data_IF_836715833970
#
_entry.id   IF_836715833970
#
_cell.length_a   1.000
_cell.length_b   1.000
_cell.length_c   1.000
_cell.angle_alpha   90.00
_cell.angle_beta   90.00
_cell.angle_gamma   90.00
#
_symmetry.space_group_name_H-M   'P 1'
#
loop_
_entity.id
_entity.type
_entity.pdbx_description
1 polymer ?
#
# COMPACT_ATOMS: atom_id res chain seq x y z
N UNK A 1 4.64 -1.90 -19.45
CA UNK A 1 3.13 -1.59 -19.25
C UNK A 1 2.15 -1.32 -18.17
N UNK A 2 1.50 -2.71 -18.39
CA UNK A 2 1.21 -4.03 -16.97
C UNK A 2 1.78 -3.47 -15.97
N UNK A 3 2.88 -4.03 -15.50
CA UNK A 3 3.84 -4.21 -14.10
C UNK A 3 3.88 -2.53 -13.67
N UNK A 4 4.14 -1.33 -15.06
CA UNK A 4 3.99 -0.02 -14.31
C UNK A 4 2.29 0.16 -13.77
N UNK A 5 1.55 -0.27 -14.02
CA UNK A 5 0.05 0.04 -14.22
C UNK A 5 -0.02 -0.33 -12.54
N UNK A 6 0.31 -1.56 -12.80
CA UNK A 6 0.34 -2.24 -10.93
C UNK A 6 1.26 -1.66 -10.16
N UNK A 7 2.02 -0.97 -10.38
CA UNK A 7 2.85 -0.22 -9.46
C UNK A 7 2.09 0.24 -8.90
N UNK A 8 2.59 1.89 -9.60
CA UNK A 8 1.05 3.11 -9.88
C UNK A 8 0.21 3.51 -8.87
N UNK A 9 -0.81 1.71 -9.24
CA UNK A 9 -1.88 2.01 -8.22
C UNK A 9 -1.56 1.81 -7.60
N UNK A 10 -0.99 0.70 -6.54
CA UNK A 10 -0.75 0.47 -5.71
C UNK A 10 0.34 1.35 -4.82
N UNK A 11 1.12 2.07 -5.08
CA UNK A 11 1.42 2.92 -4.40
C UNK A 11 0.60 4.48 -4.37
N UNK A 12 -0.38 5.03 -5.16
CA UNK A 12 -1.31 5.40 -5.21
C UNK A 12 -2.11 5.72 -3.89
N UNK A 13 -2.21 4.23 -3.27
CA UNK A 13 -3.70 3.94 -2.66
C UNK A 13 -2.41 3.71 -1.42
N UNK A 14 -1.32 3.49 -1.17
CA UNK A 14 0.02 3.51 -0.14
C UNK A 14 0.23 5.30 0.25
N UNK A 15 0.00 6.12 -0.83
CA UNK A 15 0.60 7.29 -1.04
C UNK A 15 -0.70 8.25 -0.44
N UNK A 16 -1.88 7.77 -0.72
CA UNK A 16 -3.25 8.23 -0.45
C UNK A 16 -3.51 7.76 1.66
N UNK A 17 -2.76 6.53 2.15
CA UNK A 17 -3.34 6.10 3.34
C UNK A 17 -1.92 6.71 4.27
N UNK A 18 -0.65 6.90 3.66
CA UNK A 18 0.71 7.85 4.55
C UNK A 18 -0.40 8.97 4.42
N UNK A 19 -0.13 9.81 3.73
CA UNK A 19 -1.05 11.79 3.75
C UNK A 19 -2.43 11.20 4.76
N UNK A 20 -3.57 10.35 4.89
CA UNK A 20 -4.32 10.88 5.26
C UNK A 20 -3.96 10.40 7.07
N UNK A 21 -3.33 9.53 7.21
CA UNK A 21 -3.09 9.00 8.48
C UNK A 21 -1.79 9.58 8.83
N UNK A 22 -0.82 10.15 8.19
CA UNK A 22 0.01 11.15 8.89
C UNK A 22 -0.34 12.60 9.34
N UNK A 23 -1.46 13.13 8.23
CA UNK A 23 -2.04 14.62 8.67
C UNK A 23 -3.59 13.94 9.80
N UNK A 24 -4.06 13.16 10.04
CA UNK A 24 -4.96 12.27 11.32
C UNK A 24 -4.17 12.45 12.37
N UNK A 25 -2.80 11.92 12.46
CA UNK A 25 -2.27 11.87 13.90
C UNK A 25 -1.59 13.52 14.18
N UNK A 26 -2.04 14.77 13.54
CA UNK A 26 -1.69 15.95 13.69
C UNK A 26 -0.32 16.61 13.65
N UNK A 27 0.52 15.48 12.68
CA UNK A 27 1.69 16.05 11.63
C UNK A 27 1.47 17.46 11.20
N UNK A 28 2.29 18.14 11.09
CA UNK A 28 2.36 19.12 10.01
C UNK A 28 2.16 18.97 8.60
N UNK A 29 1.68 19.35 7.90
CA UNK A 29 1.33 19.09 6.93
C UNK A 29 2.71 18.95 5.95
N UNK A 30 3.82 19.68 5.97
CA UNK A 30 5.42 19.61 6.18
C UNK A 30 6.01 18.02 5.75
N UNK A 31 5.21 17.44 6.80
CA UNK A 31 5.88 15.85 7.49
C UNK A 31 5.29 14.76 6.87
N UNK A 32 3.89 15.45 6.43
CA UNK A 32 3.14 14.59 5.56
C UNK A 32 3.10 14.18 4.15
N UNK A 33 3.94 16.09 3.40
CA UNK A 33 4.28 15.53 2.41
C UNK A 33 6.18 15.16 2.35
N UNK A 34 6.77 15.51 3.43
CA UNK A 34 7.78 14.57 3.35
C UNK A 34 7.52 13.04 3.27
N UNK A 35 6.23 12.65 4.24
CA UNK A 35 6.38 11.33 3.94
C UNK A 35 5.88 10.71 2.69
N UNK A 36 5.31 11.41 2.18
CA UNK A 36 4.94 11.12 0.52
C UNK A 36 5.87 11.38 -0.39
N UNK A 37 6.53 12.26 -0.33
CA UNK A 37 8.13 12.03 -1.31
C UNK A 37 8.66 10.87 -0.76
N UNK A 38 8.80 10.63 0.23
CA UNK A 38 9.75 9.29 0.72
C UNK A 38 9.14 7.87 0.53
N UNK A 39 7.79 8.23 0.18
CA UNK A 39 6.68 6.96 -0.17
C UNK A 39 7.08 6.68 -1.93
N UNK A 40 7.16 7.74 -2.50
CA UNK A 40 7.02 7.54 -3.91
C UNK A 40 8.53 7.71 -4.57
N UNK A 41 9.35 7.92 -3.54
CA UNK A 41 11.05 7.35 -4.15
C UNK A 41 11.42 6.39 -3.65
N UNK A 42 10.79 5.43 -2.46
CA UNK A 42 11.38 4.06 -2.08
C UNK A 42 10.94 2.97 -2.76
N UNK A 43 9.90 2.86 -4.15
CA UNK A 43 10.25 1.52 -4.99
C UNK A 43 11.03 2.11 -6.10
N UNK A 44 11.45 3.12 -6.42
CA UNK A 44 12.97 3.53 -7.47
C UNK A 44 13.91 2.93 -7.00
N UNK A 45 13.88 3.47 -5.16
CA UNK A 45 15.06 3.21 -4.90
C UNK A 45 15.43 1.55 -4.91
N UNK A 46 13.86 0.78 -4.38
CA UNK A 46 14.11 -0.61 -4.15
C UNK A 46 14.62 -1.35 -5.72
N UNK A 47 14.14 -1.02 -6.48
CA UNK A 47 14.59 -1.07 -7.95
C UNK A 47 15.85 -1.12 -8.32
N UNK A 48 16.57 0.00 -7.88
CA UNK A 48 17.85 0.85 -8.55
C UNK A 48 18.88 -0.19 -7.60
N UNK A 49 18.63 -0.69 -6.38
CA UNK A 49 19.26 -1.66 -5.38
C UNK A 49 19.39 -3.60 -6.23
N UNK A 50 18.17 -3.40 -7.17
CA UNK A 50 18.54 -4.90 -7.77
C UNK A 50 20.09 -4.91 -8.54
N UNK A 51 20.35 -3.48 -9.20
CA UNK A 51 21.23 -3.41 -9.86
C UNK A 51 22.66 -3.45 -9.77
N UNK A 52 22.91 -3.41 -7.54
CA UNK A 52 24.00 -3.93 -7.30
C UNK A 52 24.15 -5.35 -6.97
N UNK A 53 22.77 -5.83 -6.59
CA UNK A 53 22.38 -7.10 -6.04
C UNK A 53 21.31 -7.70 -6.48
N UNK A 54 21.29 -9.02 -6.63
CA UNK A 54 19.76 -9.58 -6.72
C UNK A 54 19.72 -10.56 -5.40
N UNK A 55 18.42 -10.44 -5.01
CA UNK A 55 17.83 -11.60 -3.65
C UNK A 55 17.91 -13.11 -4.31
N UNK A 56 18.41 -13.97 -3.79
CA UNK A 56 17.78 -15.47 -3.79
C UNK A 56 16.44 -15.78 -3.67
N UNK A 57 16.05 -16.48 -4.01
CA UNK A 57 14.39 -16.67 -4.08
C UNK A 57 13.86 -17.29 -2.70
N UNK A 58 14.58 -17.72 -1.94
CA UNK A 58 14.56 -18.43 -0.67
C UNK A 58 14.15 -17.02 0.15
N UNK A 59 15.43 -15.76 0.17
CA UNK A 59 14.95 -14.71 0.68
C UNK A 59 13.99 -13.74 0.72
N UNK A 60 13.73 -13.27 -0.79
CA UNK A 60 12.97 -13.09 -1.63
C UNK A 60 10.96 -13.55 -1.06
N UNK A 61 11.19 -14.96 -0.96
CA UNK A 61 9.91 -15.24 -0.05
C UNK A 61 9.23 -15.33 0.93
N UNK A 62 10.82 -15.16 1.79
CA UNK A 62 10.67 -15.13 3.34
C UNK A 62 10.20 -13.47 3.62
N UNK A 63 10.80 -12.46 2.87
CA UNK A 63 11.03 -11.49 2.69
C UNK A 63 9.21 -10.53 2.12
N UNK A 64 9.12 -11.10 1.29
CA UNK A 64 7.26 -11.00 0.56
C UNK A 64 6.59 -11.73 1.69
N UNK A 65 6.51 -12.92 2.12
CA UNK A 65 5.44 -13.20 3.56
C UNK A 65 5.73 -12.43 4.87
N UNK A 66 7.08 -12.07 5.00
CA UNK A 66 6.95 -11.35 6.16
C UNK A 66 6.55 -9.77 5.87
N UNK A 67 6.44 -9.03 4.98
CA UNK A 67 5.46 -7.92 4.43
C UNK A 67 3.86 -8.24 4.47
N UNK A 68 3.81 -9.10 3.58
CA UNK A 68 1.96 -9.39 3.73
C UNK A 68 1.62 -9.90 4.78
N UNK A 69 1.85 -10.38 5.91
CA UNK A 69 1.99 -11.18 7.47
C UNK A 69 1.65 -9.62 8.32
N UNK A 70 2.46 -8.60 7.26
CA UNK A 70 2.62 -6.94 8.53
C UNK A 70 1.08 -6.81 8.10
N UNK A 71 0.79 -6.47 6.35
CA UNK A 71 0.01 -6.00 5.53
C UNK A 71 -1.47 -6.59 6.41
N UNK A 72 -1.34 -8.05 6.38
CA UNK A 72 -2.69 -8.45 6.74
C UNK A 72 -2.95 -8.09 8.52
N UNK A 73 -2.38 -8.53 9.55
CA UNK A 73 -2.13 -7.32 10.41
C UNK A 73 -2.76 -6.23 10.69
N UNK A 74 -2.02 -5.54 9.71
CA UNK A 74 -2.48 -3.79 10.03
C UNK A 74 -4.31 -3.83 9.31
N UNK A 75 -4.72 -4.65 8.27
CA UNK A 75 -6.05 -4.48 7.98
C UNK A 75 -7.06 -4.88 9.00
N UNK A 76 -6.37 -6.48 9.59
CA UNK A 76 -6.97 -6.55 10.63
C UNK A 76 -7.43 -5.82 12.34
N UNK A 77 -6.49 -5.74 12.88
CA UNK A 77 -6.43 -5.00 13.84
C UNK A 77 -6.23 -3.37 13.76
N UNK A 78 -6.11 -2.86 12.91
CA UNK A 78 -6.19 -1.08 12.90
C UNK A 78 -7.71 -1.17 12.20
N UNK A 79 -7.19 -1.48 10.53
CA UNK A 79 -8.05 -0.76 9.59
C UNK A 79 -9.92 -1.52 9.52
N UNK A 80 -9.73 -2.64 10.13
CA UNK A 80 -10.99 -3.52 10.06
C UNK A 80 -11.69 -2.96 11.26
N UNK A 81 -11.57 -2.91 12.40
CA UNK A 81 -11.91 -2.13 13.71
C UNK A 81 -12.05 -0.66 13.83
N UNK A 82 -11.30 0.12 12.96
CA UNK A 82 -11.85 1.58 12.84
C UNK A 82 -13.20 1.92 11.78
N UNK A 83 -12.70 1.41 10.80
CA UNK A 83 -14.10 1.34 9.93
C UNK A 83 -15.64 0.72 10.02
N UNK A 84 -15.18 -0.09 11.81
CA UNK A 84 -16.34 -0.52 12.44
C UNK A 84 -16.81 0.78 13.61
N UNK A 85 -16.00 1.40 13.71
CA UNK A 85 -16.08 2.02 15.18
C UNK A 85 -16.89 3.50 15.04
N UNK A 86 -16.94 4.33 13.66
CA UNK A 86 -18.12 5.56 13.15
C UNK A 86 -18.49 5.73 12.06
N UNK A 87 -18.97 4.25 11.15
CA UNK A 87 -19.39 4.88 9.96
C UNK A 87 -20.32 3.66 9.63
N UNK A 88 -21.65 4.06 9.17
CA UNK A 88 -22.31 3.59 8.15
C UNK A 88 -21.75 1.66 7.40
N UNK A 89 -21.46 0.71 8.34
CA UNK A 89 -20.66 -0.19 7.39
C UNK A 89 -20.78 -1.15 5.81
N UNK A 90 -22.04 -0.19 5.53
CA UNK A 90 -22.62 -1.07 4.29
C UNK A 90 -21.61 0.42 3.18
N UNK A 91 -21.64 1.01 3.50
CA UNK A 91 -20.82 2.06 2.41
C UNK A 91 -19.03 1.14 2.93
N UNK A 92 -18.32 1.34 3.78
CA UNK A 92 -17.05 0.85 3.81
C UNK A 92 -17.48 -0.48 3.22
N UNK A 93 -17.82 -1.56 3.54
CA UNK A 93 -17.90 -2.60 2.42
C UNK A 93 -18.29 -2.27 1.11
N UNK A 94 -18.94 -1.90 0.60
CA UNK A 94 -19.02 -1.88 -0.81
C UNK A 94 -17.14 -0.42 -1.44
N UNK A 95 -17.46 0.33 -0.69
CA UNK A 95 -15.91 0.65 -0.75
C UNK A 95 -14.60 -0.50 -1.23
N UNK A 96 -14.69 -1.04 0.02
CA UNK A 96 -13.52 -2.24 -0.35
C UNK A 96 -13.60 -3.47 -1.00
N UNK A 97 -15.16 -3.95 -1.17
CA UNK A 97 -15.41 -4.80 -2.31
C UNK A 97 -14.92 -3.94 -4.04
N UNK A 98 -15.16 -2.32 -3.99
CA UNK A 98 -14.88 -1.77 -5.20
C UNK A 98 -13.51 -1.95 -5.21
N UNK A 99 -12.94 -1.53 -4.01
CA UNK A 99 -11.54 -1.72 -4.03
C UNK A 99 -10.41 -2.91 -4.32
N UNK A 100 -10.79 -3.97 -3.86
CA UNK A 100 -10.72 -5.24 -4.50
C UNK A 100 -10.80 -6.32 -5.79
N UNK A 101 -11.93 -5.31 -6.49
CA UNK A 101 -12.18 -5.37 -7.38
C UNK A 101 -11.26 -4.61 -8.72
N UNK A 102 -10.46 -3.52 -8.18
CA UNK A 102 -10.32 -2.61 -8.70
C UNK A 102 -8.94 -2.61 -9.26
N UNK A 103 -8.20 -3.44 -7.67
CA UNK A 103 -6.73 -3.97 -8.03
C UNK A 103 -6.55 -5.19 -8.43
N UNK A 104 -8.08 -6.51 -8.80
CA UNK A 104 -7.92 -7.29 -9.02
C UNK A 104 -7.62 -7.43 -10.94
N UNK A 105 -8.62 -6.20 -11.20
CA UNK A 105 -9.03 -5.62 -13.01
C UNK A 105 -7.50 -5.10 -13.08
N UNK A 106 -7.14 -4.51 -12.12
CA UNK A 106 -5.38 -3.59 -12.69
C UNK A 106 -4.70 -4.90 -12.43
N UNK A 107 -4.63 -5.51 -11.68
CA UNK A 107 -3.40 -6.92 -12.05
C UNK A 107 -3.74 -7.67 -12.91
N UNK A 108 -5.18 -8.32 -13.36
CA UNK A 108 -5.52 -9.07 -14.20
C UNK A 108 -5.37 -8.99 -15.89
N UNK A 109 -4.98 -6.88 -16.11
CA UNK A 109 -5.15 -6.60 -17.28
C UNK A 109 -3.30 -6.33 -17.32
N UNK A 110 -2.77 -6.46 -16.09
CA UNK A 110 -1.55 -6.58 -16.00
C UNK A 110 0.02 -7.73 -16.15
N UNK A 111 -0.96 -8.73 -16.11
CA UNK A 111 -0.91 -9.93 -16.72
C UNK A 111 -0.74 -9.85 -18.25
#
# INVERSE_FOLDING_TARGET
LAVALAVISHDFADGFNTYTLTSLYGNARRKALLMLFAAAVAPVVGAATTLLFTLPEVLLGGYLGFFGGALLYLAAAEILPEAHHTHPARSTLLCTIGGVGFIWLVVGIAE
#
